data_IF_405398176806
#
_entry.id   IF_405398176806
#
_cell.length_a   1.000
_cell.length_b   1.000
_cell.length_c   1.000
_cell.angle_alpha   90.00
_cell.angle_beta   90.00
_cell.angle_gamma   90.00
#
_symmetry.space_group_name_H-M   'P 1'
#
loop_
_entity.id
_entity.type
_entity.pdbx_description
1 polymer ?
#
# COMPACT_ATOMS: atom_id res chain seq x y z
N UNK A 1 16.42 13.45 5.04
CA UNK A 1 14.95 13.04 5.30
C UNK A 1 14.49 13.95 6.55
N UNK A 2 13.42 13.94 6.90
CA UNK A 2 12.70 14.38 8.11
C UNK A 2 12.38 13.54 8.89
N UNK A 3 12.10 13.30 10.44
CA UNK A 3 11.54 12.42 11.21
C UNK A 3 10.15 11.58 11.13
N UNK A 4 9.37 12.81 10.49
CA UNK A 4 8.20 12.21 9.98
C UNK A 4 7.69 11.03 8.69
N UNK A 5 8.58 11.38 7.79
CA UNK A 5 8.50 10.75 6.46
C UNK A 5 9.75 9.41 6.71
N UNK A 6 10.57 9.56 7.40
CA UNK A 6 11.09 8.07 8.18
C UNK A 6 10.21 7.21 8.88
N UNK A 7 9.77 7.78 10.02
CA UNK A 7 8.47 6.93 10.79
C UNK A 7 7.23 6.44 9.85
N UNK A 8 6.85 7.54 8.45
CA UNK A 8 5.50 6.92 7.93
C UNK A 8 6.23 5.75 7.26
N UNK A 9 7.47 5.47 6.58
CA UNK A 9 8.01 4.73 5.31
C UNK A 9 8.10 3.17 6.17
N UNK A 10 9.11 3.22 7.38
CA UNK A 10 8.84 2.07 8.64
C UNK A 10 7.96 1.86 8.79
N UNK A 11 6.28 2.24 9.13
CA UNK A 11 5.43 2.12 9.77
C UNK A 11 4.58 1.71 8.62
N UNK A 12 4.59 1.99 7.42
CA UNK A 12 3.53 1.61 6.44
C UNK A 12 3.84 0.86 5.22
N UNK A 13 5.32 0.38 5.04
CA UNK A 13 5.94 -0.10 3.70
C UNK A 13 6.99 -0.61 4.85
N UNK A 14 6.58 -1.04 5.66
CA UNK A 14 7.25 -2.13 6.39
C UNK A 14 8.10 -3.87 5.33
N UNK A 15 6.95 -4.00 4.67
CA UNK A 15 6.98 -5.33 3.65
C UNK A 15 8.07 -4.70 2.45
N UNK A 16 8.77 -3.82 2.51
CA UNK A 16 9.57 -3.36 1.51
C UNK A 16 11.37 -3.63 2.47
N UNK A 17 11.60 -4.12 3.64
CA UNK A 17 12.55 -4.34 4.50
C UNK A 17 12.65 -5.37 4.21
N UNK A 18 13.95 -6.01 4.00
CA UNK A 18 14.71 -6.86 4.33
C UNK A 18 14.46 -7.86 5.08
N UNK A 19 14.63 -9.04 5.58
CA UNK A 19 14.47 -9.97 6.58
C UNK A 19 15.18 -9.69 7.34
N UNK A 20 16.23 -9.25 7.46
CA UNK A 20 17.24 -9.18 8.29
C UNK A 20 17.08 -7.33 8.96
N UNK A 21 16.38 -6.22 8.96
CA UNK A 21 16.39 -5.33 8.71
C UNK A 21 15.06 -5.72 9.60
N UNK A 22 13.94 -6.34 8.63
CA UNK A 22 12.52 -6.61 10.17
C UNK A 22 12.99 -7.25 11.41
N UNK A 23 13.76 -7.99 11.31
CA UNK A 23 14.58 -8.66 12.60
C UNK A 23 14.69 -7.72 13.60
N UNK A 24 15.76 -6.86 12.90
CA UNK A 24 16.45 -6.14 13.73
C UNK A 24 15.13 -4.85 14.00
N UNK A 25 14.47 -4.59 13.59
CA UNK A 25 13.69 -3.64 13.97
C UNK A 25 12.58 -3.95 15.17
N UNK A 26 12.31 -5.29 14.69
CA UNK A 26 10.95 -6.46 15.75
C UNK A 26 11.90 -6.37 16.64
N UNK A 27 13.52 -6.81 16.71
CA UNK A 27 14.31 -6.93 18.00
C UNK A 27 14.70 -5.85 18.85
N UNK A 28 14.60 -4.42 17.92
CA UNK A 28 14.66 -3.18 19.07
C UNK A 28 13.20 -3.28 19.68
N UNK A 29 12.29 -3.08 19.09
CA UNK A 29 10.77 -2.72 19.45
C UNK A 29 10.50 -3.77 20.80
N UNK A 30 10.74 -5.19 20.65
CA UNK A 30 10.76 -6.14 21.38
C UNK A 30 11.51 -5.89 22.74
N UNK A 31 12.47 -5.65 22.51
CA UNK A 31 13.62 -5.74 23.90
C UNK A 31 13.13 -4.57 24.48
N UNK A 32 12.57 -3.11 24.13
CA UNK A 32 11.92 -2.38 25.04
C UNK A 32 10.85 -2.55 25.88
N UNK A 33 9.65 -2.83 24.92
CA UNK A 33 8.10 -3.74 25.42
C UNK A 33 8.65 -4.84 26.54
N UNK A 34 10.04 -5.25 26.97
CA UNK A 34 9.70 -6.38 27.71
C UNK A 34 10.74 -6.20 28.88
N UNK A 35 11.18 -4.72 28.85
CA UNK A 35 12.74 -4.90 29.40
C UNK A 35 12.57 -4.89 31.18
N UNK A 36 10.86 -4.48 31.64
CA UNK A 36 10.60 -4.90 32.81
C UNK A 36 10.12 -6.09 33.49
N UNK A 37 10.25 -6.85 32.34
CA UNK A 37 9.23 -8.66 32.29
C UNK A 37 10.08 -9.46 31.76
N UNK A 38 10.77 -10.09 32.61
CA UNK A 38 12.18 -11.53 32.06
C UNK A 38 10.95 -12.58 31.60
N UNK A 39 9.98 -12.54 32.10
CA UNK A 39 8.57 -14.02 31.37
C UNK A 39 8.79 -13.27 30.07
N UNK A 40 8.30 -11.80 29.83
CA UNK A 40 7.66 -11.48 28.83
C UNK A 40 9.03 -11.43 27.56
N UNK A 41 10.27 -11.32 27.80
CA UNK A 41 11.09 -11.19 26.92
C UNK A 41 11.80 -12.18 26.84
N UNK A 42 11.54 -13.59 27.64
CA UNK A 42 12.03 -15.20 26.90
C UNK A 42 11.08 -15.56 26.31
N UNK A 43 9.72 -15.36 26.49
CA UNK A 43 8.49 -15.79 25.32
C UNK A 43 8.75 -15.07 23.94
N UNK A 44 9.64 -13.24 24.08
CA UNK A 44 9.34 -12.45 22.74
C UNK A 44 10.87 -13.78 21.97
N UNK A 45 11.65 -14.01 22.92
CA UNK A 45 12.86 -14.44 22.20
C UNK A 45 12.54 -15.98 21.31
N UNK A 46 11.77 -16.86 22.26
CA UNK A 46 10.99 -18.22 22.44
C UNK A 46 10.52 -17.89 20.63
N UNK A 47 9.34 -16.70 20.69
CA UNK A 47 9.14 -16.68 19.11
C UNK A 47 10.05 -15.89 17.59
N UNK A 48 10.91 -15.81 18.47
CA UNK A 48 12.63 -15.24 17.53
C UNK A 48 12.46 -13.63 17.16
N UNK A 49 11.21 -12.84 17.92
CA UNK A 49 11.00 -11.68 17.93
C UNK A 49 12.24 -10.83 18.51
N UNK A 50 13.24 -11.19 19.27
CA UNK A 50 14.41 -10.80 19.95
C UNK A 50 15.06 -11.53 19.77
N UNK A 51 16.19 -11.60 18.35
CA UNK A 51 17.13 -12.30 17.89
C UNK A 51 18.73 -11.87 18.28
N UNK A 52 19.23 -12.86 18.56
CA UNK A 52 20.71 -12.60 18.81
C UNK A 52 21.47 -12.63 17.90
N UNK A 53 21.10 -12.85 16.46
CA UNK A 53 21.89 -12.89 14.86
C UNK A 53 22.95 -11.82 14.61
N UNK A 54 24.10 -11.91 14.80
CA UNK A 54 24.90 -11.17 15.00
C UNK A 54 24.71 -10.19 13.66
N UNK A 55 24.41 -10.71 12.89
CA UNK A 55 23.68 -9.95 11.15
C UNK A 55 22.65 -8.82 11.68
N UNK A 56 21.80 -9.17 12.45
CA UNK A 56 20.86 -8.71 12.93
C UNK A 56 20.68 -7.33 13.83
N UNK A 57 22.29 -7.93 14.90
CA UNK A 57 22.64 -6.95 15.84
C UNK A 57 23.79 -5.65 15.00
N UNK A 58 24.29 -5.61 13.90
CA UNK A 58 25.50 -5.28 13.31
C UNK A 58 24.23 -3.90 12.93
N UNK A 59 23.37 -4.55 12.30
CA UNK A 59 22.56 -3.47 11.64
C UNK A 59 22.08 -2.01 12.75
N UNK A 60 22.21 -2.39 13.97
CA UNK A 60 21.95 -1.96 15.28
C UNK A 60 23.04 -0.73 15.42
N UNK A 61 24.53 -1.68 15.35
CA UNK A 61 25.49 -0.75 15.82
C UNK A 61 25.86 0.86 15.89
N UNK A 62 25.31 1.24 15.26
CA UNK A 62 25.43 2.97 15.31
C UNK A 62 24.26 3.40 15.60
N UNK A 63 22.83 2.88 16.43
CA UNK A 63 21.92 2.98 17.16
C UNK A 63 20.94 3.12 15.99
N UNK A 64 19.95 3.44 17.06
CA UNK A 64 18.13 2.54 16.39
C UNK A 64 17.93 3.79 14.95
N UNK A 65 18.28 5.14 15.57
CA UNK A 65 17.70 5.93 14.69
C UNK A 65 18.64 6.10 13.39
N UNK A 66 19.81 5.87 13.07
CA UNK A 66 20.93 5.31 11.65
C UNK A 66 20.31 4.68 11.44
N UNK A 67 19.98 3.20 12.22
CA UNK A 67 19.41 2.09 11.33
C UNK A 67 18.15 2.73 10.64
N UNK A 68 17.05 3.06 11.64
CA UNK A 68 15.93 3.64 10.49
C UNK A 68 16.19 4.39 9.12
N UNK A 69 16.90 5.31 9.13
CA UNK A 69 17.80 6.11 8.00
C UNK A 69 18.46 5.86 7.15
N UNK A 70 18.93 4.45 7.16
CA UNK A 70 19.70 3.47 6.56
C UNK A 70 18.94 2.69 5.99
N UNK A 71 18.01 1.80 6.58
CA UNK A 71 16.43 1.43 5.47
C UNK A 71 15.90 1.97 5.00
N UNK A 72 15.86 2.93 5.58
CA UNK A 72 14.57 4.01 4.43
C UNK A 72 15.76 4.49 3.05
N UNK A 73 16.43 5.15 3.46
CA UNK A 73 17.33 5.46 1.87
C UNK A 73 17.50 4.32 1.51
N UNK A 74 17.87 3.23 1.71
CA UNK A 74 17.82 1.22 0.88
C UNK A 74 16.60 1.91 -0.07
N UNK A 75 15.32 1.69 0.72
CA UNK A 75 13.97 1.41 0.15
C UNK A 75 13.40 2.52 -1.12
N UNK A 76 13.90 3.68 -0.23
CA UNK A 76 13.99 4.82 -1.34
C UNK A 76 14.85 4.87 -2.68
N UNK A 77 16.20 4.20 -2.77
CA UNK A 77 16.90 4.19 -3.91
C UNK A 77 16.83 2.69 -4.49
N UNK A 78 16.29 1.54 -3.98
CA UNK A 78 16.12 0.54 -4.62
C UNK A 78 14.54 0.19 -5.14
N UNK A 79 13.75 0.53 -4.72
CA UNK A 79 12.34 0.55 -4.97
C UNK A 79 11.50 2.30 -4.29
N UNK A 80 11.57 3.36 -5.11
CA UNK A 80 10.99 3.93 -4.72
C UNK A 80 9.53 4.33 -5.19
N UNK A 81 9.57 3.55 -6.92
CA UNK A 81 8.12 3.40 -7.17
C UNK A 81 7.43 2.34 -6.63
N UNK A 82 7.25 2.24 -5.29
CA UNK A 82 6.40 1.08 -4.47
C UNK A 82 6.16 2.01 -3.52
N UNK A 83 6.75 3.43 -2.79
CA UNK A 83 6.53 4.06 -1.97
C UNK A 83 5.63 5.30 -2.53
N UNK A 84 4.76 5.64 -1.57
CA UNK A 84 3.64 6.56 -2.06
C UNK A 84 3.39 7.30 -0.71
N UNK A 85 3.37 8.92 -0.64
CA UNK A 85 2.91 9.95 0.07
C UNK A 85 2.03 10.38 0.05
N UNK A 86 0.92 10.52 1.27
CA UNK A 86 -0.36 10.99 1.19
C UNK A 86 0.08 12.27 1.74
N UNK A 87 -0.24 13.03 0.64
CA UNK A 87 0.14 14.53 1.21
C UNK A 87 -0.91 15.02 0.79
N UNK A 88 -1.55 16.24 2.07
CA UNK A 88 -2.85 17.12 1.99
C UNK A 88 -2.70 17.34 0.55
N UNK A 89 -3.86 17.59 -0.29
CA UNK A 89 -4.21 18.62 -1.21
C UNK A 89 -4.15 20.33 -1.01
N UNK A 90 -4.75 20.72 0.26
CA UNK A 90 -4.56 21.76 0.21
C UNK A 90 -2.72 22.60 1.14
N UNK A 91 -2.58 21.75 1.85
CA UNK A 91 -1.28 22.35 2.99
C UNK A 91 0.20 21.25 2.28
N UNK A 92 -0.07 20.32 1.34
CA UNK A 92 0.79 19.66 0.89
C UNK A 92 2.08 19.20 2.27
N UNK A 93 1.42 19.05 3.51
CA UNK A 93 1.97 17.70 4.15
C UNK A 93 1.51 16.62 4.69
N UNK A 94 2.43 15.45 5.10
CA UNK A 94 1.99 14.19 4.81
C UNK A 94 1.37 14.09 5.97
N UNK A 95 0.36 13.12 5.18
CA UNK A 95 -1.12 13.07 6.34
C UNK A 95 -1.07 11.83 7.38
N UNK A 96 -1.23 11.45 8.41
CA UNK A 96 -0.97 10.63 9.20
C UNK A 96 -0.81 8.79 8.53
N UNK A 97 -2.00 8.73 8.07
CA UNK A 97 -1.87 7.11 6.92
C UNK A 97 -1.96 7.17 5.81
N UNK A 98 -1.61 6.33 4.79
CA UNK A 98 -1.80 6.20 3.37
C UNK A 98 -3.05 6.35 3.35
N UNK A 99 -4.43 6.00 4.21
CA UNK A 99 -5.79 5.99 3.79
C UNK A 99 -6.61 7.11 4.43
N UNK A 100 -5.83 7.75 5.04
CA UNK A 100 -6.10 9.67 5.52
C UNK A 100 -6.80 10.78 4.68
N UNK A 101 -7.93 10.95 4.96
CA UNK A 101 -8.91 12.04 3.77
C UNK A 101 -9.07 13.30 4.25
N UNK A 102 -8.35 13.10 6.16
CA UNK A 102 -7.99 14.61 6.86
C UNK A 102 -7.14 15.06 7.51
N UNK A 103 -6.52 16.06 6.92
CA UNK A 103 -5.53 16.50 7.23
C UNK A 103 -5.19 16.86 9.09
N UNK A 104 -4.52 16.49 9.56
CA UNK A 104 -3.52 16.81 10.81
C UNK A 104 -3.41 18.48 11.10
N UNK A 105 -2.48 18.74 9.96
CA UNK A 105 -2.40 20.14 10.49
C UNK A 105 -2.92 21.29 10.01
N UNK A 106 -4.02 21.33 8.92
CA UNK A 106 -5.00 21.98 8.20
C UNK A 106 -6.24 22.02 8.82
N UNK A 107 -6.75 20.12 9.22
CA UNK A 107 -7.79 19.90 8.95
C UNK A 107 -9.03 19.93 8.20
N UNK A 108 -8.65 20.15 6.58
CA UNK A 108 -9.12 20.24 5.57
C UNK A 108 -9.10 18.48 5.23
N UNK A 109 -10.39 18.32 4.40
CA UNK A 109 -10.60 16.73 4.33
C UNK A 109 -10.96 16.61 2.63
N UNK A 110 -10.50 15.56 2.08
CA UNK A 110 -10.73 15.26 0.91
C UNK A 110 -11.79 14.36 0.42
N UNK A 111 -13.12 13.84 1.53
CA UNK A 111 -13.53 12.66 1.50
C UNK A 111 -14.45 12.89 -0.16
N UNK A 112 -15.16 14.29 -0.31
CA UNK A 112 -15.40 14.70 -1.68
C UNK A 112 -14.49 14.40 -3.05
N UNK A 113 -13.25 14.43 -2.85
CA UNK A 113 -12.43 13.63 -3.88
C UNK A 113 -12.86 12.24 -4.55
N UNK A 114 -13.22 11.41 -3.28
CA UNK A 114 -13.70 10.36 -3.96
C UNK A 114 -15.04 10.73 -4.49
N UNK A 115 -15.44 9.37 -5.56
CA UNK A 115 -16.60 9.37 -6.04
C UNK A 115 -17.01 8.45 -6.08
N UNK A 116 -16.32 7.18 -6.31
CA UNK A 116 -17.27 5.94 -6.11
C UNK A 116 -15.83 4.82 -5.02
N UNK A 117 -16.60 3.73 -5.07
CA UNK A 117 -16.19 2.68 -4.48
C UNK A 117 -16.14 1.26 -5.23
N UNK A 118 -15.01 1.13 -5.89
CA UNK A 118 -14.94 0.13 -6.96
C UNK A 118 -14.73 -1.14 -5.80
N UNK A 119 -15.26 -2.35 -5.87
CA UNK A 119 -14.76 -3.57 -5.58
C UNK A 119 -14.27 -4.40 -6.75
N UNK A 120 -12.95 -4.60 -6.85
CA UNK A 120 -12.18 -5.22 -7.73
C UNK A 120 -12.05 -7.04 -7.45
N UNK A 121 -12.47 -7.62 -8.56
CA UNK A 121 -12.85 -9.43 -8.49
C UNK A 121 -11.64 -9.75 -9.20
N UNK A 122 -11.63 -9.21 -9.90
CA UNK A 122 -10.61 -10.10 -11.18
C UNK A 122 -9.66 -8.81 -12.92
N UNK A 123 -9.08 -9.40 -13.04
CA UNK A 123 -8.50 -8.10 -13.68
C UNK A 123 -7.95 -9.17 -15.08
N UNK A 124 -8.29 -8.41 -16.17
CA UNK A 124 -7.72 -9.29 -17.45
C UNK A 124 -6.97 -8.46 -19.00
N UNK A 125 -6.77 -8.77 -19.43
CA UNK A 125 -6.21 -7.60 -20.84
C UNK A 125 -6.63 -8.98 -22.54
N UNK A 126 -7.19 -7.97 -23.15
CA UNK A 126 -7.39 -8.78 -24.70
C UNK A 126 -6.33 -7.87 -25.22
N UNK A 127 -5.92 -8.91 -26.25
CA UNK A 127 -4.77 -8.65 -27.29
C UNK A 127 -4.76 -6.84 -28.13
N UNK A 128 -4.52 -6.31 -28.44
CA UNK A 128 -4.69 -4.89 -28.40
C UNK A 128 -6.08 -3.62 -28.09
N UNK A 129 -6.21 -3.89 -26.83
CA UNK A 129 -7.03 -3.34 -25.82
C UNK A 129 -6.58 -2.94 -24.63
N UNK A 130 -7.30 -2.51 -24.00
CA UNK A 130 -7.12 -1.75 -22.60
C UNK A 130 -6.59 -2.75 -22.02
N UNK A 131 -6.11 -3.00 -20.29
CA UNK A 131 -5.96 -3.72 -19.55
C UNK A 131 -7.16 -3.33 -18.41
N UNK A 132 -7.68 -4.48 -18.27
CA UNK A 132 -9.40 -4.28 -17.57
C UNK A 132 -9.17 -4.73 -15.96
N UNK A 133 -9.60 -4.13 -15.38
CA UNK A 133 -10.47 -3.86 -14.05
C UNK A 133 -11.90 -4.27 -13.75
N UNK A 134 -11.74 -5.88 -13.26
CA UNK A 134 -13.42 -6.37 -13.43
C UNK A 134 -13.95 -6.15 -11.94
N UNK A 135 -15.28 -5.54 -11.61
CA UNK A 135 -15.72 -5.52 -10.35
C UNK A 135 -17.12 -4.42 -10.54
N UNK A 136 -17.44 -4.61 -9.17
CA UNK A 136 -18.79 -4.14 -8.93
C UNK A 136 -18.28 -2.81 -8.22
N UNK A 137 -19.50 -2.20 -8.58
CA UNK A 137 -19.59 -0.42 -7.86
C UNK A 137 -20.06 -0.90 -6.20
N UNK A 138 -19.80 -0.78 -5.20
CA UNK A 138 -20.43 -0.59 -4.13
C UNK A 138 -21.13 0.43 -3.63
N UNK A 139 -20.38 1.56 -3.88
CA UNK A 139 -20.98 3.11 -4.06
C UNK A 139 -20.78 3.78 -5.18
N UNK A 140 -21.28 5.20 -5.15
CA UNK A 140 -21.20 6.20 -6.57
C UNK A 140 -21.54 6.25 -7.59
N UNK A 141 -20.95 7.07 -8.28
CA UNK A 141 -20.92 7.10 -9.83
C UNK A 141 -19.75 7.42 -10.81
N UNK A 142 -19.15 5.96 -11.63
CA UNK A 142 -18.06 6.10 -12.44
C UNK A 142 -18.49 6.92 -13.32
N UNK A 143 -17.76 7.32 -13.79
CA UNK A 143 -17.05 7.60 -15.61
C UNK A 143 -16.26 8.10 -16.06
N UNK A 144 -15.85 7.85 -17.15
CA UNK A 144 -14.33 7.90 -18.03
C UNK A 144 -14.02 9.65 -17.73
N UNK A 145 -12.77 8.94 -17.55
CA UNK A 145 -11.74 10.43 -17.47
C UNK A 145 -11.63 10.60 -15.78
N UNK A 146 -12.41 10.00 -14.78
CA UNK A 146 -12.15 9.65 -13.58
C UNK A 146 -10.75 8.63 -13.19
N UNK A 147 -10.09 8.62 -12.32
CA UNK A 147 -9.17 7.94 -11.41
C UNK A 147 -8.85 6.91 -10.83
N UNK A 148 -8.26 5.66 -10.89
CA UNK A 148 -8.76 4.55 -10.17
C UNK A 148 -7.32 4.94 -9.21
N UNK A 149 -7.75 4.79 -7.77
CA UNK A 149 -6.79 4.66 -6.91
C UNK A 149 -6.05 3.45 -6.36
N UNK A 150 -4.99 3.10 -6.81
CA UNK A 150 -4.14 1.86 -7.08
C UNK A 150 -3.53 1.64 -5.55
N UNK A 151 -3.05 3.10 -4.80
CA UNK A 151 -2.08 3.08 -3.95
C UNK A 151 -2.21 2.03 -2.86
N UNK A 152 -3.32 1.83 -2.41
CA UNK A 152 -3.70 1.04 -1.23
C UNK A 152 -3.75 -0.63 -1.68
N UNK A 153 -3.67 -1.23 -2.81
CA UNK A 153 -3.05 -2.46 -3.50
C UNK A 153 -1.77 -2.33 -3.75
N UNK A 154 -0.62 -1.04 -3.19
CA UNK A 154 0.43 -1.06 -3.04
C UNK A 154 1.09 -0.72 -4.56
N UNK A 155 0.29 -0.52 -5.20
CA UNK A 155 0.72 0.22 -6.64
C UNK A 155 0.99 2.17 -6.33
N UNK A 156 1.80 2.30 -6.65
CA UNK A 156 1.96 3.74 -6.69
C UNK A 156 1.50 4.47 -7.76
N UNK A 157 0.39 4.40 -8.56
CA UNK A 157 -0.36 4.93 -9.36
C UNK A 157 -1.50 4.89 -9.40
N UNK A 158 -2.09 6.08 -9.75
CA UNK A 158 -4.06 6.29 -9.98
C UNK A 158 -4.66 6.04 -11.46
N UNK A 159 -4.51 5.01 -12.14
CA UNK A 159 -4.90 5.44 -14.01
C UNK A 159 -6.00 5.81 -14.02
N UNK A 160 -5.93 6.85 -15.38
CA UNK A 160 -7.29 6.77 -15.93
C UNK A 160 -7.96 6.21 -16.50
N UNK A 161 -9.54 6.26 -16.30
CA UNK A 161 -10.38 5.41 -16.87
C UNK A 161 -10.92 5.44 -18.00
N UNK A 162 -10.00 5.13 -19.21
CA UNK A 162 -10.11 4.94 -20.49
C UNK A 162 -11.49 4.63 -21.13
N UNK A 163 -12.12 3.87 -20.71
CA UNK A 163 -13.22 2.84 -21.06
C UNK A 163 -14.33 1.97 -19.74
N UNK A 164 -15.04 2.50 -19.99
CA UNK A 164 -16.15 1.56 -19.36
C UNK A 164 -17.04 0.64 -19.99
N UNK A 165 -16.81 -1.10 -19.72
CA UNK A 165 -17.97 -1.96 -20.58
C UNK A 165 -18.06 -2.84 -19.55
N UNK A 166 -19.45 -4.22 -20.39
CA UNK A 166 -19.29 -4.83 -19.38
C UNK A 166 -19.01 -6.27 -19.64
N UNK A 167 -18.72 -6.56 -18.68
CA UNK A 167 -18.12 -8.12 -18.48
C UNK A 167 -18.90 -9.13 -17.71
N UNK A 168 -19.60 -10.13 -18.88
CA UNK A 168 -20.31 -11.19 -18.08
C UNK A 168 -19.30 -12.53 -17.86
N UNK A 169 -19.22 -12.58 -16.58
CA UNK A 169 -18.58 -13.19 -15.51
C UNK A 169 -19.44 -14.53 -15.06
N UNK A 170 -19.40 -15.62 -14.87
CA UNK A 170 -20.12 -16.67 -14.56
C UNK A 170 -19.38 -17.53 -13.59
N UNK A 171 -20.31 -17.22 -11.78
CA UNK A 171 -20.21 -17.96 -10.62
C UNK A 171 -21.43 -18.90 -10.80
N UNK A 172 -21.04 -20.24 -10.50
CA UNK A 172 -21.58 -21.13 -9.87
C UNK A 172 -22.61 -21.41 -10.68
N UNK A 173 -22.48 -21.48 -12.42
CA UNK A 173 -23.57 -21.91 -13.37
C UNK A 173 -24.35 -20.22 -13.53
N UNK A 174 -24.34 -19.44 -12.50
CA UNK A 174 -24.82 -18.47 -13.32
C UNK A 174 -24.49 -17.25 -13.82
N UNK A 175 -24.77 -16.04 -15.19
CA UNK A 175 -24.49 -15.09 -15.36
C UNK A 175 -24.50 -13.89 -14.60
N UNK A 176 -23.09 -13.41 -14.15
CA UNK A 176 -23.57 -11.94 -13.29
C UNK A 176 -22.58 -10.61 -14.64
N UNK A 177 -23.33 -9.77 -14.41
CA UNK A 177 -23.06 -8.36 -15.32
C UNK A 177 -21.76 -7.53 -14.21
N UNK A 178 -20.67 -7.75 -14.18
CA UNK A 178 -19.68 -6.84 -13.77
C UNK A 178 -19.01 -5.74 -14.12
N UNK A 179 -19.02 -4.85 -14.57
CA UNK A 179 -18.28 -4.08 -14.97
C UNK A 179 -16.44 -3.99 -15.19
N UNK A 180 -16.32 -3.72 -16.67
CA UNK A 180 -15.06 -3.58 -16.80
C UNK A 180 -14.75 -2.01 -16.85
N UNK A 181 -13.41 -1.74 -16.30
CA UNK A 181 -12.98 -0.52 -16.07
C UNK A 181 -11.94 -0.45 -17.24
N UNK A 182 -11.44 -0.10 -18.25
CA UNK A 182 -10.18 -0.04 -18.97
C UNK A 182 -9.53 1.13 -18.61
N UNK A 183 -8.26 0.60 -18.68
CA UNK A 183 -6.97 1.11 -18.25
C UNK A 183 -5.37 1.06 -19.19
N UNK A 184 -4.86 2.03 -19.33
CA UNK A 184 -3.65 2.11 -20.26
C UNK A 184 -2.41 2.50 -19.36
N UNK A 185 -2.36 2.87 -18.47
CA UNK A 185 -0.73 3.71 -17.72
C UNK A 185 -0.16 2.44 -16.96
N UNK A 186 -0.67 1.32 -17.41
CA UNK A 186 -0.08 0.21 -16.41
C UNK A 186 1.27 -0.30 -17.31
N UNK A 187 2.50 -0.70 -16.28
CA UNK A 187 3.23 -1.27 -16.87
C UNK A 187 3.03 -3.22 -17.12
N UNK A 188 4.35 -3.94 -17.61
CA UNK A 188 3.93 -5.65 -17.79
C UNK A 188 3.79 -5.61 -16.46
N UNK A 189 4.84 -4.95 -15.42
CA UNK A 189 5.25 -5.66 -14.09
C UNK A 189 3.95 -5.32 -12.90
N UNK A 190 3.21 -4.01 -13.30
CA UNK A 190 1.94 -3.56 -12.43
C UNK A 190 1.32 -4.69 -12.91
N UNK A 191 0.89 -5.35 -13.80
CA UNK A 191 -0.12 -5.91 -14.65
C UNK A 191 -0.13 -7.48 -13.94
N UNK A 192 1.14 -7.64 -13.84
CA UNK A 192 1.57 -9.32 -13.61
C UNK A 192 1.13 -8.90 -12.11
N UNK A 193 1.90 -8.18 -11.63
CA UNK A 193 1.37 -7.53 -9.76
C UNK A 193 0.01 -7.91 -9.71
N UNK A 194 -0.55 -7.51 -10.32
CA UNK A 194 -2.27 -6.90 -9.86
C UNK A 194 -3.11 -8.50 -9.97
N UNK A 195 -3.00 -9.39 -11.25
CA UNK A 195 -3.22 -10.62 -11.00
C UNK A 195 -2.51 -11.77 -9.90
N UNK A 196 -1.50 -11.53 -9.41
CA UNK A 196 -0.94 -11.91 -8.17
C UNK A 196 -1.60 -11.97 -6.80
N UNK A 197 -2.12 -10.32 -6.89
CA UNK A 197 -2.76 -10.47 -5.35
C UNK A 197 -3.95 -10.33 -5.44
N UNK A 198 -4.76 -11.45 -6.46
CA UNK A 198 -6.47 -11.45 -6.58
C UNK A 198 -6.74 -12.93 -5.14
N UNK A 199 -7.95 -12.67 -5.48
CA UNK A 199 -8.83 -11.93 -4.99
C UNK A 199 -8.36 -10.50 -4.09
N UNK A 200 -9.09 -9.33 -4.38
CA UNK A 200 -8.51 -8.17 -3.45
C UNK A 200 -9.91 -7.64 -2.41
N UNK A 201 -9.52 -7.85 -1.18
CA UNK A 201 -10.93 -7.71 -0.01
C UNK A 201 -11.31 -6.33 -0.05
N UNK A 202 -10.77 -4.89 -0.10
CA UNK A 202 -10.68 -3.89 0.07
C UNK A 202 -11.11 -3.25 -1.08
N UNK A 203 -12.33 -2.54 -0.67
CA UNK A 203 -12.98 -1.41 -2.31
C UNK A 203 -12.11 -0.70 -2.55
N UNK A 204 -11.55 -0.36 -4.12
CA UNK A 204 -10.77 0.47 -4.75
C UNK A 204 -11.49 2.18 -4.95
N UNK A 205 -10.76 3.10 -4.27
CA UNK A 205 -11.44 4.52 -4.65
C UNK A 205 -11.23 4.81 -5.95
N UNK A 206 -12.11 5.62 -6.85
CA UNK A 206 -12.64 6.27 -7.50
C UNK A 206 -12.01 7.77 -7.68
N UNK A 207 -11.65 8.37 -8.34
CA UNK A 207 -11.25 9.70 -7.61
C UNK A 207 -11.41 10.76 -8.41
N UNK A 208 -11.51 12.02 -8.59
CA UNK A 208 -11.36 13.41 -9.41
C UNK A 208 -10.15 14.00 -9.29
N UNK A 209 -9.14 13.47 -9.76
CA UNK A 209 -8.14 14.43 -9.60
C UNK A 209 -7.85 15.20 -11.01
#
# INVERSE_FOLDING_TARGET
MDRETIDYIIRYFSKLMTKDESLALNHHMYTLKSSESVHMRNLMIERGWINSDPEVIQLLEHGYQTFEQNVVTRIMAETPEKVFFNNCPECHKLARTPHAKQCRYCGYHWHHLTVAHFKLNNTFQITGRNFFLIGKIEEGKIKEGQRIDLRILGLNKKPKIQSIEFALTRHDGKAWEDIALGIDELTAEDKEYLKSIMPVRDPLDIIIE
#
